data_IF_385243213493
#
_entry.id   IF_385243213493
#
_cell.length_a   1.000
_cell.length_b   1.000
_cell.length_c   1.000
_cell.angle_alpha   90.00
_cell.angle_beta   90.00
_cell.angle_gamma   90.00
#
_symmetry.space_group_name_H-M   'P 1'
#
loop_
_entity.id
_entity.type
_entity.pdbx_description
1 polymer ?
#
# COMPACT_ATOMS: atom_id res chain seq x y z
N UNK A 1 -23.39 14.08 -8.58
CA UNK A 1 -22.47 12.64 -8.57
C UNK A 1 -22.17 12.81 -6.77
N UNK A 2 -22.34 11.55 -6.54
CA UNK A 2 -22.53 10.94 -4.77
C UNK A 2 -20.73 11.17 -4.62
N UNK A 3 -20.95 11.55 -3.10
CA UNK A 3 -19.83 11.48 -2.24
C UNK A 3 -18.61 10.52 -2.77
N UNK A 4 -17.50 10.80 -2.96
CA UNK A 4 -16.46 9.78 -3.55
C UNK A 4 -15.63 9.37 -1.79
N UNK A 5 -14.84 8.14 -1.70
CA UNK A 5 -14.07 8.31 -0.77
C UNK A 5 -13.11 9.13 -0.52
N UNK A 6 -12.35 9.97 -1.64
CA UNK A 6 -11.77 11.16 -1.45
C UNK A 6 -12.35 12.43 -0.75
N UNK A 7 -13.62 12.49 -1.01
CA UNK A 7 -14.59 13.74 -0.08
C UNK A 7 -14.38 13.03 1.32
N UNK A 8 -14.70 11.75 1.38
CA UNK A 8 -14.64 11.47 2.99
C UNK A 8 -13.38 11.76 3.72
N UNK A 9 -12.21 11.26 3.00
CA UNK A 9 -11.02 11.55 3.16
C UNK A 9 -10.49 13.33 3.70
N UNK A 10 -11.02 13.98 2.51
CA UNK A 10 -10.75 15.28 3.05
C UNK A 10 -11.02 15.75 4.09
N UNK A 11 -13.12 15.77 4.32
CA UNK A 11 -13.86 16.14 5.18
C UNK A 11 -13.33 15.17 6.43
N UNK A 12 -12.90 14.46 6.81
CA UNK A 12 -12.72 13.17 7.72
C UNK A 12 -11.08 14.10 8.43
N UNK A 13 -10.37 14.02 7.78
CA UNK A 13 -8.70 14.64 7.93
C UNK A 13 -8.49 16.11 8.74
N UNK A 14 -9.87 17.20 7.81
CA UNK A 14 -9.96 18.44 7.84
C UNK A 14 -10.23 18.44 9.27
N UNK A 15 -11.47 17.77 9.64
CA UNK A 15 -12.10 17.76 11.34
C UNK A 15 -10.74 17.21 12.24
N UNK A 16 -9.86 16.52 12.20
CA UNK A 16 -8.83 15.94 12.80
C UNK A 16 -7.83 17.00 12.92
N UNK A 17 -7.58 18.12 11.92
CA UNK A 17 -6.60 19.25 12.13
C UNK A 17 -7.32 20.31 13.39
N UNK A 18 -8.53 20.41 12.45
CA UNK A 18 -9.25 21.29 13.17
C UNK A 18 -9.36 21.13 15.19
N UNK A 19 -8.98 19.85 15.01
CA UNK A 19 -9.34 19.41 16.51
C UNK A 19 -7.71 18.77 17.42
N UNK A 20 -6.65 19.04 16.40
CA UNK A 20 -5.05 18.51 17.04
C UNK A 20 -5.03 19.32 17.95
N UNK A 21 -4.47 19.09 19.46
CA UNK A 21 -4.26 19.66 20.29
C UNK A 21 -2.74 20.12 19.96
N UNK A 22 -1.93 19.43 19.93
CA UNK A 22 -0.08 19.90 19.99
C UNK A 22 0.33 20.67 18.84
N UNK A 23 -0.42 20.19 17.42
CA UNK A 23 0.45 20.34 16.29
C UNK A 23 -0.28 21.51 15.62
N UNK A 24 -0.13 22.57 14.54
CA UNK A 24 -0.90 23.07 14.15
C UNK A 24 -0.33 23.45 12.80
N UNK A 25 -1.10 23.48 11.80
CA UNK A 25 -0.58 23.99 10.40
C UNK A 25 -0.23 25.50 10.23
N UNK A 26 0.78 25.99 10.10
CA UNK A 26 1.23 27.15 9.59
C UNK A 26 0.92 28.33 8.53
N UNK A 27 -0.47 28.06 8.96
CA UNK A 27 -1.06 29.06 7.44
C UNK A 27 -1.05 30.00 6.33
N UNK A 28 0.03 30.64 7.70
CA UNK A 28 1.24 32.14 6.92
C UNK A 28 1.95 31.72 5.83
N UNK A 29 2.98 30.23 6.25
CA UNK A 29 3.95 29.91 5.48
C UNK A 29 3.50 28.73 4.38
N UNK A 30 1.89 28.38 4.29
CA UNK A 30 1.51 27.91 2.85
C UNK A 30 2.20 28.36 1.57
N UNK A 31 2.29 29.07 1.40
CA UNK A 31 2.39 29.95 0.13
C UNK A 31 3.96 29.83 -0.29
N UNK A 32 4.73 29.76 0.61
CA UNK A 32 6.12 29.50 0.41
C UNK A 32 6.28 27.90 0.48
N UNK A 33 6.18 27.09 1.39
CA UNK A 33 5.85 26.01 1.38
C UNK A 33 5.86 25.60 0.17
N UNK A 34 4.59 26.04 -1.15
CA UNK A 34 4.07 25.41 -1.67
C UNK A 34 5.48 25.51 -2.77
N UNK A 35 6.13 26.91 -2.74
CA UNK A 35 6.82 27.67 -3.97
C UNK A 35 7.87 26.87 -4.18
N UNK A 36 8.39 25.80 -2.65
CA UNK A 36 9.86 24.90 -3.00
C UNK A 36 9.58 24.03 -3.55
N UNK A 37 8.81 23.15 -2.88
CA UNK A 37 8.01 21.84 -3.36
C UNK A 37 8.15 21.37 -5.04
N UNK A 38 9.31 20.51 -4.96
CA UNK A 38 9.49 20.02 -5.88
C UNK A 38 8.80 19.14 -7.24
N UNK A 39 7.99 20.38 -7.55
CA UNK A 39 6.14 20.09 -8.25
C UNK A 39 6.98 18.81 -9.68
N UNK A 40 7.97 19.51 -10.41
CA UNK A 40 8.08 18.94 -11.73
C UNK A 40 9.07 16.99 -11.71
N UNK A 41 9.50 17.36 -10.45
CA UNK A 41 9.72 15.78 -9.90
C UNK A 41 8.75 14.95 -9.15
N UNK A 42 7.98 15.73 -8.97
CA UNK A 42 6.45 15.11 -8.22
C UNK A 42 5.40 14.42 -9.50
N UNK A 43 5.81 15.57 -10.36
CA UNK A 43 5.16 15.01 -11.85
C UNK A 43 5.48 13.94 -12.65
N UNK A 44 6.75 13.53 -12.17
CA UNK A 44 7.35 12.49 -13.12
C UNK A 44 7.86 11.45 -11.77
N UNK A 45 6.75 11.03 -10.98
CA UNK A 45 7.70 9.45 -10.83
C UNK A 45 8.04 8.55 -11.25
N UNK A 46 9.27 7.82 -10.72
CA UNK A 46 9.56 6.97 -11.41
C UNK A 46 10.11 5.27 -10.85
N UNK A 47 9.27 4.63 -10.73
CA UNK A 47 9.51 3.06 -9.78
C UNK A 47 10.72 2.76 -10.31
N UNK A 48 11.42 2.94 -8.61
CA UNK A 48 12.73 2.46 -8.72
C UNK A 48 12.33 0.75 -8.71
N UNK A 49 13.45 0.08 -9.43
CA UNK A 49 13.27 -1.09 -10.67
C UNK A 49 14.69 -2.07 -9.08
N UNK A 50 15.25 -1.65 -8.61
CA UNK A 50 16.62 -2.45 -7.51
C UNK A 50 16.03 -2.72 -6.53
N UNK A 51 14.73 -2.34 -5.94
CA UNK A 51 14.22 -3.52 -5.05
C UNK A 51 12.60 -3.86 -5.21
N UNK A 52 12.12 -3.08 -5.92
CA UNK A 52 10.78 -3.30 -6.38
C UNK A 52 10.78 -4.29 -7.47
N UNK A 53 9.75 -5.36 -7.95
CA UNK A 53 10.21 -6.33 -9.13
C UNK A 53 9.09 -5.26 -10.14
N UNK A 54 9.59 -5.45 -11.50
CA UNK A 54 9.23 -4.87 -13.04
C UNK A 54 9.54 -5.99 -13.95
N UNK A 55 8.76 -6.49 -14.27
CA UNK A 55 8.40 -7.85 -14.92
C UNK A 55 7.49 -7.73 -16.17
N UNK A 56 7.01 -8.82 -16.64
CA UNK A 56 5.65 -8.75 -17.11
C UNK A 56 4.40 -8.20 -16.67
N UNK A 57 3.53 -7.85 -17.54
CA UNK A 57 2.71 -6.78 -16.69
C UNK A 57 1.69 -7.54 -15.64
N UNK A 58 1.69 -9.01 -15.62
CA UNK A 58 0.71 -9.60 -14.78
C UNK A 58 1.57 -10.33 -13.37
N UNK A 59 2.76 -10.17 -13.93
CA UNK A 59 3.68 -10.69 -12.69
C UNK A 59 3.99 -9.32 -11.88
N UNK A 60 3.74 -8.21 -13.08
CA UNK A 60 4.50 -6.56 -11.74
C UNK A 60 2.93 -6.43 -11.13
N UNK A 61 1.77 -6.60 -12.06
CA UNK A 61 0.83 -6.21 -11.02
C UNK A 61 0.31 -6.94 -9.20
N UNK A 62 0.71 -8.31 -9.49
CA UNK A 62 0.58 -9.11 -8.92
C UNK A 62 1.80 -8.83 -7.38
N UNK A 63 2.72 -8.67 -8.20
CA UNK A 63 3.90 -7.39 -6.97
C UNK A 63 3.49 -6.40 -6.35
N UNK A 64 2.76 -5.55 -6.76
CA UNK A 64 3.02 -4.39 -6.55
C UNK A 64 1.48 -4.96 -5.13
N UNK A 65 0.63 -5.04 -5.81
CA UNK A 65 -0.50 -5.41 -4.89
C UNK A 65 -0.44 -6.21 -3.61
N UNK A 66 0.71 -7.26 -3.57
CA UNK A 66 1.24 -7.84 -2.80
C UNK A 66 1.85 -7.13 -1.53
N UNK A 67 2.68 -6.56 -2.14
CA UNK A 67 3.93 -5.39 -1.46
C UNK A 67 2.54 -4.65 -0.74
N UNK A 68 1.94 -4.05 -1.14
CA UNK A 68 1.12 -2.98 -0.59
C UNK A 68 0.57 -3.35 0.57
N UNK A 69 -0.08 -4.77 0.48
CA UNK A 69 -0.90 -5.57 1.04
C UNK A 69 0.11 -5.62 2.41
N UNK A 70 1.47 -5.68 2.36
CA UNK A 70 2.24 -5.74 3.50
C UNK A 70 2.60 -4.46 3.35
N UNK A 71 2.36 -3.29 3.27
CA UNK A 71 3.26 -1.85 2.88
C UNK A 71 3.35 -1.15 4.66
N UNK A 72 3.55 -2.14 5.80
CA UNK A 72 3.61 -1.53 7.15
C UNK A 72 4.43 -2.05 8.04
N UNK A 73 4.46 -1.25 9.11
CA UNK A 73 5.16 -2.07 10.46
C UNK A 73 6.51 -1.56 10.77
N UNK A 74 6.38 -0.23 10.35
CA UNK A 74 7.75 1.02 10.40
C UNK A 74 7.92 0.99 11.97
N UNK A 75 7.40 0.80 12.89
CA UNK A 75 7.42 0.16 14.38
C UNK A 75 8.23 -0.88 14.85
N UNK A 76 8.32 -1.57 13.66
CA UNK A 76 8.78 -3.15 14.12
C UNK A 76 10.51 -3.16 13.40
N UNK A 77 10.55 -2.26 12.69
CA UNK A 77 12.04 -1.84 11.73
C UNK A 77 13.10 -1.53 12.64
N UNK A 78 12.95 -1.18 13.70
CA UNK A 78 13.95 -1.83 14.68
C UNK A 78 14.41 -3.16 15.52
N UNK A 79 13.42 -4.19 15.07
CA UNK A 79 13.78 -5.73 15.42
C UNK A 79 13.83 -6.09 14.19
N UNK A 80 13.56 -5.85 13.04
CA UNK A 80 14.19 -6.55 11.67
C UNK A 80 15.86 -7.00 11.31
N UNK A 81 15.87 -8.01 11.40
CA UNK A 81 17.10 -8.02 10.77
C UNK A 81 17.03 -7.46 8.86
N UNK A 82 17.85 -6.63 9.00
CA UNK A 82 18.24 -5.36 7.67
C UNK A 82 19.12 -6.22 6.39
N UNK A 83 18.93 -6.15 5.09
CA UNK A 83 19.70 -5.97 4.61
C UNK A 83 20.87 -4.76 4.76
N UNK A 84 21.92 -4.60 5.10
CA UNK A 84 23.26 -3.83 4.68
C UNK A 84 23.18 -3.10 4.04
N UNK A 85 22.86 -1.08 4.55
CA UNK A 85 22.81 -0.25 3.81
C UNK A 85 21.22 -0.07 3.29
N UNK A 86 20.01 -0.94 3.77
CA UNK A 86 18.95 -1.13 3.18
C UNK A 86 17.78 -0.51 4.82
N UNK A 87 16.73 0.61 3.96
CA UNK A 87 16.01 0.98 5.19
C UNK A 87 15.33 -0.85 5.71
N UNK A 88 14.37 -0.72 6.96
CA UNK A 88 13.23 -1.76 6.79
C UNK A 88 12.17 -2.14 5.64
N UNK A 89 12.01 -1.21 5.03
CA UNK A 89 11.38 -1.18 3.98
C UNK A 89 11.79 -1.74 2.68
N UNK A 90 13.30 -0.98 2.58
CA UNK A 90 14.09 -1.84 1.26
C UNK A 90 14.10 -2.98 1.43
N UNK A 91 14.62 -3.60 2.73
CA UNK A 91 14.86 -4.97 3.03
C UNK A 91 13.48 -5.97 2.64
N UNK A 92 12.33 -5.26 2.85
CA UNK A 92 11.16 -6.06 2.72
C UNK A 92 10.87 -6.18 1.72
N UNK A 93 10.60 -5.11 0.66
CA UNK A 93 10.51 -5.00 -0.94
C UNK A 93 11.45 -5.53 -1.46
N UNK A 94 13.47 -5.70 -1.25
CA UNK A 94 13.88 -6.73 -1.86
C UNK A 94 13.91 -8.03 -1.50
N UNK A 95 13.49 -8.79 -0.78
CA UNK A 95 13.22 -10.34 -0.37
C UNK A 95 11.72 -10.39 -0.72
N UNK A 96 11.04 -9.55 -0.42
CA UNK A 96 9.19 -9.97 -1.75
C UNK A 96 9.84 -10.04 -3.25
N UNK A 97 10.70 -9.14 -3.40
CA UNK A 97 10.81 -9.30 -5.14
C UNK A 97 11.95 -11.01 -5.24
N UNK A 98 12.60 -11.03 -4.57
CA UNK A 98 13.35 -12.23 -4.86
C UNK A 98 12.42 -13.50 -4.59
N UNK A 99 11.46 -13.31 -4.00
CA UNK A 99 10.31 -14.29 -3.50
C UNK A 99 9.84 -13.99 -4.95
N UNK A 100 8.97 -13.00 -5.39
CA UNK A 100 8.37 -13.28 -6.85
C UNK A 100 9.10 -13.73 -7.48
N UNK A 101 10.42 -13.61 -7.99
CA UNK A 101 11.01 -14.67 -8.86
C UNK A 101 11.29 -15.57 -8.57
N UNK A 102 11.60 -15.63 -7.86
CA UNK A 102 11.85 -17.54 -7.44
C UNK A 102 10.27 -18.47 -7.52
N UNK A 103 9.56 -17.73 -7.03
CA UNK A 103 8.04 -18.63 -7.18
C UNK A 103 7.42 -18.33 -8.92
N UNK A 104 7.91 -17.35 -9.48
CA UNK A 104 7.62 -17.25 -11.22
C UNK A 104 6.32 -16.31 -11.09
N UNK A 105 6.27 -15.39 -9.64
CA UNK A 105 4.81 -14.91 -9.51
C UNK A 105 3.80 -14.83 -8.74
N UNK A 106 3.87 -14.10 -8.53
CA UNK A 106 2.47 -14.47 -6.99
C UNK A 106 1.04 -14.65 -8.18
N UNK A 107 0.85 -15.45 -6.76
CA UNK A 107 -1.22 -16.37 -7.74
C UNK A 107 -1.87 -16.20 -5.70
N UNK A 108 -2.83 -15.47 -6.05
CA UNK A 108 -4.03 -16.63 -4.95
C UNK A 108 -4.33 -17.33 -4.15
N UNK A 109 -3.50 -18.54 -4.44
CA UNK A 109 -3.16 -19.69 -4.56
C UNK A 109 -2.13 -19.67 -3.35
N UNK A 110 -1.13 -19.26 -3.65
CA UNK A 110 0.20 -18.69 -3.01
C UNK A 110 0.33 -17.71 -1.94
N UNK A 111 -0.53 -16.70 -1.95
CA UNK A 111 -0.78 -15.68 -0.98
C UNK A 111 -1.78 -16.16 -0.02
N UNK A 112 -2.72 -17.26 -0.24
CA UNK A 112 -3.32 -17.84 0.93
C UNK A 112 -3.05 -19.20 1.59
N UNK A 113 -1.12 -19.85 1.52
CA UNK A 113 -0.61 -20.82 1.89
C UNK A 113 0.47 -20.13 3.00
N UNK A 114 0.48 -18.61 2.81
CA UNK A 114 1.55 -18.23 3.52
C UNK A 114 1.17 -17.95 5.05
N UNK A 115 2.56 -18.54 6.13
CA UNK A 115 2.12 -18.77 6.96
C UNK A 115 3.57 -17.92 7.55
N UNK A 116 2.96 -17.75 9.37
CA UNK A 116 4.35 -16.50 9.74
C UNK A 116 5.66 -17.94 9.66
N UNK A 117 5.81 -18.85 9.25
CA UNK A 117 6.87 -19.12 9.51
C UNK A 117 7.80 -19.29 7.68
N UNK A 118 6.75 -18.92 6.80
CA UNK A 118 6.98 -18.86 5.83
C UNK A 118 7.11 -17.28 5.19
N UNK A 119 6.84 -16.27 5.71
CA UNK A 119 7.00 -15.40 6.26
C UNK A 119 8.39 -14.88 7.00
N UNK A 120 9.12 -15.31 8.05
CA UNK A 120 10.46 -15.69 8.39
C UNK A 120 11.19 -16.27 7.47
N UNK A 121 11.31 -17.23 6.36
CA UNK A 121 12.00 -18.17 5.85
C UNK A 121 12.02 -16.69 4.46
N UNK A 122 11.15 -16.03 3.77
CA UNK A 122 11.12 -15.10 2.94
C UNK A 122 11.84 -14.12 3.35
N UNK A 123 11.48 -13.78 4.36
CA UNK A 123 12.08 -11.58 5.19
C UNK A 123 12.93 -12.38 5.43
N UNK A 124 13.86 -13.62 5.62
CA UNK A 124 15.59 -13.60 6.45
C UNK A 124 14.82 -13.76 8.25
N UNK A 125 13.57 -13.61 8.76
CA UNK A 125 13.67 -13.17 9.86
C UNK A 125 13.96 -14.44 11.04
N UNK A 126 14.51 -13.97 12.51
CA UNK A 126 14.30 -15.35 13.46
C UNK A 126 13.36 -15.19 14.38
N UNK A 127 12.33 -16.39 14.29
CA UNK A 127 11.47 -16.39 14.85
C UNK A 127 10.96 -16.17 16.52
N UNK A 128 12.57 -16.19 17.21
CA UNK A 128 12.30 -16.05 18.65
C UNK A 128 12.69 -14.54 19.10
N UNK A 129 12.83 -13.86 17.73
CA UNK A 129 12.79 -12.23 17.85
C UNK A 129 11.41 -12.09 18.23
N UNK A 130 10.59 -11.93 19.40
CA UNK A 130 9.44 -11.45 19.41
C UNK A 130 8.79 -10.46 18.60
N UNK A 131 9.64 -9.56 18.38
CA UNK A 131 8.79 -8.39 17.64
C UNK A 131 8.86 -8.76 16.20
N UNK A 132 9.75 -9.00 15.53
CA UNK A 132 10.56 -9.47 14.63
C UNK A 132 8.77 -10.59 13.58
N UNK A 133 8.25 -11.58 14.60
CA UNK A 133 7.73 -12.16 14.38
C UNK A 133 6.24 -12.20 14.47
N UNK A 134 6.20 -11.23 15.38
CA UNK A 134 4.22 -10.12 15.13
C UNK A 134 4.03 -10.11 14.15
N UNK A 135 5.43 -9.55 13.36
CA UNK A 135 5.74 -8.95 12.18
C UNK A 135 5.31 -9.94 11.38
N UNK A 136 5.88 -10.78 11.26
CA UNK A 136 5.83 -12.16 10.13
C UNK A 136 4.16 -12.30 10.60
N UNK A 137 3.64 -12.51 11.26
CA UNK A 137 2.26 -13.38 11.65
C UNK A 137 1.12 -12.27 10.91
N UNK A 138 1.53 -10.67 11.13
CA UNK A 138 0.75 -9.61 10.43
C UNK A 138 0.86 -9.80 9.12
N UNK A 139 2.05 -10.03 8.82
CA UNK A 139 2.28 -10.27 7.26
C UNK A 139 1.50 -11.46 6.65
N UNK A 140 1.62 -12.67 6.89
CA UNK A 140 1.07 -13.43 7.12
C UNK A 140 -0.49 -13.65 6.80
N UNK A 141 -1.21 -12.81 8.11
CA UNK A 141 -2.84 -12.33 7.80
C UNK A 141 -3.15 -11.60 7.39
N UNK A 142 -2.46 -10.64 6.91
CA UNK A 142 -2.51 -9.52 5.15
C UNK A 142 -2.78 -10.41 4.00
N UNK A 143 -1.89 -11.33 3.59
CA UNK A 143 -1.34 -11.66 2.68
C UNK A 143 -2.85 -13.05 2.16
N UNK A 144 -2.94 -13.69 3.50
CA UNK A 144 -4.31 -14.33 3.45
C UNK A 144 -5.68 -13.95 3.25
N UNK A 145 -5.53 -12.46 3.70
CA UNK A 145 -6.95 -11.92 3.76
C UNK A 145 -7.21 -11.05 2.12
N UNK A 146 -6.06 -10.98 2.11
CA UNK A 146 -6.19 -10.46 0.48
C UNK A 146 -6.47 -11.43 -0.53
N UNK A 147 -6.07 -12.84 -0.30
CA UNK A 147 -6.20 -13.81 -1.14
C UNK A 147 -7.64 -13.87 -0.98
N UNK A 148 -8.66 -13.77 0.04
CA UNK A 148 -9.62 -14.50 0.14
C UNK A 148 -10.70 -13.42 -0.23
N UNK A 149 -10.22 -11.79 -0.41
CA UNK A 149 -10.81 -10.85 -0.91
C UNK A 149 -10.89 -11.48 -2.67
N UNK A 150 -9.55 -11.93 -2.99
CA UNK A 150 -9.54 -12.50 -4.50
C UNK A 150 -10.66 -13.20 -5.09
N UNK A 151 -10.85 -14.33 -3.94
CA UNK A 151 -11.40 -15.61 -4.47
C UNK A 151 -13.14 -15.13 -4.35
N UNK A 152 -13.35 -14.21 -3.48
CA UNK A 152 -14.52 -14.04 -3.71
C UNK A 152 -15.15 -13.71 -4.19
N UNK A 153 -14.45 -12.73 -4.64
CA UNK A 153 -15.17 -11.65 -5.72
C UNK A 153 -14.30 -11.01 -6.97
N UNK A 154 -13.16 -12.03 -7.39
CA UNK A 154 -12.17 -11.90 -8.26
C UNK A 154 -11.67 -13.41 -8.95
N UNK A 155 -12.84 -14.18 -8.53
CA UNK A 155 -12.22 -15.76 -8.80
C UNK A 155 -10.10 -16.18 -8.70
N UNK A 156 -9.93 -15.26 -8.18
CA UNK A 156 -8.24 -15.54 -7.35
C UNK A 156 -7.47 -14.92 -8.18
N UNK A 157 -7.97 -13.65 -9.44
CA UNK A 157 -7.47 -13.13 -10.42
C UNK A 157 -7.03 -11.65 -9.83
N UNK A 158 -5.84 -11.40 -9.70
CA UNK A 158 -5.16 -10.12 -9.65
C UNK A 158 -5.94 -8.90 -10.84
N UNK A 159 -5.69 -9.49 -11.54
CA UNK A 159 -6.38 -8.81 -13.38
C UNK A 159 -7.93 -8.22 -12.99
N UNK A 160 -8.74 -9.30 -12.87
CA UNK A 160 -9.90 -9.26 -12.60
C UNK A 160 -10.07 -8.23 -11.71
N UNK A 161 -9.55 -7.88 -10.36
CA UNK A 161 -9.44 -7.36 -9.42
C UNK A 161 -9.41 -6.13 -9.74
N UNK A 162 -8.02 -5.20 -10.55
CA UNK A 162 -7.51 -4.05 -10.87
C UNK A 162 -8.94 -3.26 -11.92
N UNK A 163 -9.31 -5.25 -13.10
CA UNK A 163 -10.55 -4.44 -13.94
C UNK A 163 -11.95 -3.80 -13.58
N UNK A 164 -12.01 -4.52 -12.87
CA UNK A 164 -13.46 -3.87 -11.42
C UNK A 164 -13.76 -2.47 -11.10
N UNK A 165 -12.11 -2.43 -11.06
CA UNK A 165 -12.36 -0.51 -10.55
C UNK A 165 -12.47 0.06 -11.62
N UNK A 166 -12.67 -0.43 -12.75
CA UNK A 166 -13.16 0.60 -14.05
C UNK A 166 -12.29 2.04 -14.05
N UNK A 167 -11.23 1.53 -14.14
CA UNK A 167 -10.19 3.01 -14.29
C UNK A 167 -10.61 4.31 -13.12
N UNK A 168 -11.03 3.86 -11.95
CA UNK A 168 -11.49 4.50 -10.65
C UNK A 168 -10.26 4.26 -9.62
N UNK A 169 -9.55 4.99 -9.47
CA UNK A 169 -8.77 5.14 -8.21
C UNK A 169 -9.62 5.07 -6.74
N UNK A 170 -10.64 5.99 -7.07
CA UNK A 170 -11.94 5.82 -5.78
C UNK A 170 -12.64 4.32 -5.60
N UNK A 171 -12.70 3.48 -6.79
CA UNK A 171 -13.59 2.62 -6.46
C UNK A 171 -12.29 1.31 -6.08
N UNK A 172 -11.57 1.06 -6.69
CA UNK A 172 -9.85 0.76 -6.27
C UNK A 172 -10.09 0.66 -4.73
N UNK A 173 -9.90 1.98 -3.78
CA UNK A 173 -9.82 2.62 -2.73
C UNK A 173 -10.86 1.78 -2.02
N UNK A 174 -12.06 2.01 -1.74
CA UNK A 174 -13.36 1.16 -1.68
C UNK A 174 -12.96 -0.32 -1.54
N UNK A 175 -12.75 -1.03 -2.85
CA UNK A 175 -12.60 -2.35 -2.84
C UNK A 175 -11.19 -2.98 -1.73
N UNK A 176 -10.32 -2.56 -1.59
CA UNK A 176 -9.03 -2.41 -1.28
C UNK A 176 -10.01 -2.47 0.28
N UNK A 177 -10.58 -1.14 0.75
CA UNK A 177 -11.30 -0.98 2.36
C UNK A 177 -11.69 -2.25 2.54
N UNK A 178 -12.20 -2.76 2.07
CA UNK A 178 -13.03 -4.46 2.41
C UNK A 178 -12.08 -5.52 3.02
N UNK A 179 -11.00 -5.19 3.45
CA UNK A 179 -9.64 -5.78 3.83
C UNK A 179 -9.14 -4.74 5.04
N UNK A 180 -9.25 -5.50 6.19
CA UNK A 180 -8.85 -4.86 7.48
C UNK A 180 -7.57 -4.05 7.20
N UNK A 181 -6.52 -4.55 7.13
CA UNK A 181 -4.77 -4.26 6.71
C UNK A 181 -5.30 -2.59 5.86
N UNK A 182 -5.69 -3.26 4.82
CA UNK A 182 -5.97 -1.18 4.18
C UNK A 182 -6.89 -0.33 5.36
N UNK A 183 -7.45 -0.77 6.06
CA UNK A 183 -9.06 -0.06 6.83
C UNK A 183 -8.17 1.01 7.53
N UNK A 184 -7.11 2.20 7.11
CA UNK A 184 -6.49 2.84 8.12
C UNK A 184 -7.59 3.92 8.59
N UNK A 185 -8.60 3.43 9.36
CA UNK A 185 -9.74 4.27 9.92
C UNK A 185 -9.45 4.16 11.48
N UNK A 186 -9.37 5.61 12.12
CA UNK A 186 -9.40 5.76 13.43
C UNK A 186 -10.79 6.65 13.95
N UNK A 187 -10.77 6.30 15.17
CA UNK A 187 -11.77 7.56 15.85
C UNK A 187 -11.30 8.89 16.76
N UNK A 188 -12.10 9.73 16.55
CA UNK A 188 -11.69 10.99 17.08
C UNK A 188 -13.08 11.64 17.78
N UNK A 189 -13.45 11.66 18.75
CA UNK A 189 -14.22 12.32 19.03
C UNK A 189 -15.91 11.79 18.61
N UNK A 190 -15.67 10.31 18.30
CA UNK A 190 -17.01 9.81 17.90
C UNK A 190 -16.98 9.75 16.84
N UNK A 191 -16.06 10.55 16.23
CA UNK A 191 -15.97 10.37 14.23
C UNK A 191 -15.19 9.32 13.93
N UNK A 192 -15.60 8.72 12.86
CA UNK A 192 -14.13 8.12 12.16
C UNK A 192 -13.30 9.05 11.39
N UNK A 193 -11.78 9.24 11.33
CA UNK A 193 -11.18 9.67 10.74
C UNK A 193 -10.61 8.51 9.68
N UNK A 194 -10.85 8.74 7.97
CA UNK A 194 -10.21 7.89 7.05
C UNK A 194 -9.05 8.74 6.65
N UNK A 195 -7.69 7.97 6.74
CA UNK A 195 -6.24 8.28 6.58
C UNK A 195 -6.46 7.62 4.91
N UNK A 196 -6.54 6.70 4.96
CA UNK A 196 -6.71 5.32 3.83
C UNK A 196 -5.51 5.36 3.15
N UNK A 197 -4.14 5.79 3.83
CA UNK A 197 -2.99 5.48 3.16
C UNK A 197 -2.42 4.85 2.20
N UNK A 198 -2.79 3.68 2.92
CA UNK A 198 -2.27 1.88 2.49
C UNK A 198 -3.13 1.95 1.34
N UNK A 199 -4.39 2.03 1.14
CA UNK A 199 -5.04 1.97 -0.33
C UNK A 199 -5.20 2.94 -1.31
N UNK A 200 -4.45 4.19 -0.95
CA UNK A 200 -3.90 5.17 -1.65
C UNK A 200 -2.95 4.91 -2.37
N UNK A 201 -1.90 4.26 -1.45
CA UNK A 201 -0.52 3.93 -1.80
C UNK A 201 -0.44 2.91 -3.13
N UNK A 202 -1.54 1.73 -3.18
CA UNK A 202 -1.32 0.94 -4.05
C UNK A 202 -1.81 1.62 -5.32
N UNK A 203 -3.19 2.76 -5.81
CA UNK A 203 -2.98 2.76 -7.11
C UNK A 203 -2.43 4.16 -6.73
N UNK A 204 -1.27 4.74 -6.32
CA UNK A 204 -0.05 5.52 -6.60
C UNK A 204 0.83 4.69 -7.76
N UNK A 205 1.32 3.80 -6.88
CA UNK A 205 2.41 2.50 -7.30
C UNK A 205 2.23 1.65 -8.28
N UNK A 206 0.51 1.25 -8.62
CA UNK A 206 0.36 0.73 -9.66
C UNK A 206 0.25 2.05 -11.25
N UNK A 207 0.01 3.13 -10.80
CA UNK A 207 -0.07 4.19 -11.52
C UNK A 207 1.40 4.52 -12.39
N UNK A 208 2.09 4.89 -11.17
CA UNK A 208 3.28 4.96 -11.20
C UNK A 208 4.37 3.84 -12.49
N UNK A 209 4.00 2.13 -12.33
CA UNK A 209 5.08 1.68 -12.47
C UNK A 209 4.10 0.82 -13.79
N UNK A 210 2.72 1.65 -14.10
CA UNK A 210 2.50 1.44 -15.55
C UNK A 210 2.25 2.76 -16.57
N UNK A 211 3.05 3.67 -15.65
CA UNK A 211 3.40 5.00 -16.35
C UNK A 211 1.35 5.73 -17.30
N UNK A 212 0.69 5.17 -15.89
CA UNK A 212 -0.59 5.52 -16.35
C UNK A 212 -1.58 4.92 -17.67
N UNK A 213 -1.07 3.66 -17.80
CA UNK A 213 -1.57 3.07 -18.83
C UNK A 213 -1.82 1.56 -18.53
N UNK A 214 -2.70 0.84 -19.02
CA UNK A 214 -3.06 -0.46 -19.07
C UNK A 214 -3.87 -0.70 -17.05
N UNK A 215 -3.43 -1.87 -16.53
CA UNK A 215 -3.54 -1.88 -14.98
C UNK A 215 -2.83 -0.60 -14.24
N UNK A 216 -2.42 0.11 -14.52
CA UNK A 216 -2.08 1.71 -13.92
C UNK A 216 -3.01 2.87 -13.94
N UNK A 217 -3.77 2.66 -14.97
CA UNK A 217 -4.84 3.74 -16.10
C UNK A 217 -5.76 4.09 -14.41
N UNK A 218 -5.98 5.08 -14.50
CA UNK A 218 -6.41 5.82 -13.36
C UNK A 218 -7.14 7.31 -13.69
N UNK A 219 -8.80 7.51 -14.20
CA UNK A 219 -8.76 8.51 -14.66
C UNK A 219 -9.16 9.89 -13.67
N UNK A 220 -9.07 9.17 -12.45
CA UNK A 220 -9.29 9.79 -10.97
C UNK A 220 -7.92 10.21 -10.37
N UNK A 221 -6.99 9.46 -11.11
CA UNK A 221 -5.76 9.57 -9.81
C UNK A 221 -5.39 10.98 -9.28
N UNK A 222 -5.53 12.18 -9.87
CA UNK A 222 -5.05 13.13 -9.30
C UNK A 222 -5.87 14.05 -7.66
N UNK A 223 -7.06 13.18 -7.57
CA UNK A 223 -7.80 13.11 -6.26
C UNK A 223 -7.30 12.40 -5.18
N UNK A 224 -5.95 11.29 -5.23
CA UNK A 224 -5.58 11.18 -4.56
C UNK A 224 -4.88 12.10 -3.32
N UNK A 225 -5.19 11.84 -2.33
CA UNK A 225 -4.89 12.98 -0.64
C UNK A 225 -3.39 13.13 -0.39
N UNK A 226 -2.94 11.99 -0.84
CA UNK A 226 -1.45 11.32 -0.45
C UNK A 226 -0.76 10.66 -1.77
N UNK A 227 0.46 10.86 -1.96
CA UNK A 227 0.96 10.07 -3.11
C UNK A 227 1.20 11.56 -4.56
#
# INVERSE_FOLDING_TARGET
MGQTVFDQIRSSCAFAAERAEFVRINQDYLTEYARILPVEIAQHPVMESENHFCGDAAATLAYFVTLDCINFGSGYFGALRKDPGKTGYFTVASRLKAESIRVGGFSAQWLRQITAAECCLIFDQNPENKMAYELMCLFAEALNAMAELLDRSYGGSFGKFIESAGFSAAVLVDQLCQMPFYRDVFSLQGREIFLLKRAQITASDLHIVFSGQGYGRFDDIGELTIF
#
